data_IF_953746117753
#
_entry.id   IF_953746117753
#
_cell.length_a   1.000
_cell.length_b   1.000
_cell.length_c   1.000
_cell.angle_alpha   90.00
_cell.angle_beta   90.00
_cell.angle_gamma   90.00
#
_symmetry.space_group_name_H-M   'P 1'
#
loop_
_entity.id
_entity.type
_entity.pdbx_description
1 polymer ?
#
# COMPACT_ATOMS: atom_id res chain seq x y z
N UNK A 1 9.40 -52.48 20.19
CA UNK A 1 8.93 -52.05 18.79
C UNK A 1 7.80 -51.08 18.59
N UNK A 2 6.65 -50.93 19.98
CA UNK A 2 6.35 -49.92 20.01
C UNK A 2 6.27 -48.60 20.74
N UNK A 3 7.29 -48.50 21.18
CA UNK A 3 7.66 -47.36 22.01
C UNK A 3 8.35 -46.17 20.88
N UNK A 4 8.68 -46.32 20.10
CA UNK A 4 9.54 -45.77 19.58
C UNK A 4 8.52 -44.95 18.49
N UNK A 5 7.53 -45.51 18.11
CA UNK A 5 6.44 -44.72 17.40
C UNK A 5 5.79 -44.03 18.07
N UNK A 6 5.56 -43.95 19.06
CA UNK A 6 4.35 -42.94 19.90
C UNK A 6 5.77 -41.64 20.02
N UNK A 7 6.95 -41.86 20.48
CA UNK A 7 7.70 -40.84 20.75
C UNK A 7 7.89 -39.88 19.32
N UNK A 8 7.95 -40.48 17.84
CA UNK A 8 7.61 -39.81 16.76
C UNK A 8 6.58 -38.98 16.44
N UNK A 9 5.01 -39.68 16.40
CA UNK A 9 4.48 -38.59 16.87
C UNK A 9 4.18 -37.83 17.85
N UNK A 10 4.79 -37.83 18.94
CA UNK A 10 4.58 -36.75 20.11
C UNK A 10 5.68 -35.54 19.67
N UNK A 11 6.76 -36.11 18.98
CA UNK A 11 7.87 -34.85 18.47
C UNK A 11 7.17 -34.13 17.32
N UNK A 12 6.37 -34.62 16.48
CA UNK A 12 5.72 -33.80 15.20
C UNK A 12 4.70 -32.89 15.78
N UNK A 13 4.29 -33.53 16.92
CA UNK A 13 3.22 -32.61 17.84
C UNK A 13 3.35 -31.98 18.24
N UNK A 14 4.38 -32.11 19.04
CA UNK A 14 5.05 -30.81 19.63
C UNK A 14 5.69 -30.05 18.73
N UNK A 15 6.31 -29.96 17.24
CA UNK A 15 7.00 -29.14 16.54
C UNK A 15 5.71 -28.20 16.13
N UNK A 16 4.67 -29.35 15.50
CA UNK A 16 3.30 -27.85 15.33
C UNK A 16 2.54 -27.07 16.86
N UNK A 17 2.86 -27.78 17.73
CA UNK A 17 2.52 -26.95 19.12
C UNK A 17 3.68 -25.64 19.03
N UNK A 18 4.71 -25.96 19.31
CA UNK A 18 6.20 -24.81 18.89
C UNK A 18 5.62 -23.96 18.33
N UNK A 19 5.39 -24.34 17.06
CA UNK A 19 5.30 -22.97 16.09
C UNK A 19 4.24 -21.85 16.62
N UNK A 20 2.88 -22.31 17.22
CA UNK A 20 1.95 -21.86 17.43
C UNK A 20 2.05 -20.93 18.29
N UNK A 21 3.26 -21.18 19.74
CA UNK A 21 3.21 -20.52 20.76
C UNK A 21 4.35 -19.69 20.17
N UNK A 22 5.55 -19.97 19.25
CA UNK A 22 6.27 -19.26 18.87
C UNK A 22 6.27 -18.00 18.05
N UNK A 23 4.88 -17.17 18.19
CA UNK A 23 4.80 -16.34 17.14
C UNK A 23 4.84 -15.94 15.84
N UNK A 24 5.02 -17.51 15.44
CA UNK A 24 4.93 -17.47 13.73
C UNK A 24 4.06 -17.02 12.85
N UNK A 25 2.45 -16.30 13.54
CA UNK A 25 1.18 -16.19 13.57
C UNK A 25 1.41 -14.57 13.56
N UNK A 26 2.77 -13.73 14.01
CA UNK A 26 2.71 -12.31 13.88
C UNK A 26 2.79 -12.03 12.47
N UNK A 27 1.03 -11.73 11.92
CA UNK A 27 1.20 -11.01 10.95
C UNK A 27 0.92 -9.25 11.07
N UNK A 28 1.29 -8.33 9.86
CA UNK A 28 1.17 -6.88 10.32
C UNK A 28 0.28 -6.38 9.01
N UNK A 29 -0.79 -5.88 9.19
CA UNK A 29 -1.31 -5.20 7.48
C UNK A 29 -1.26 -3.67 7.85
N UNK A 30 -1.28 -3.08 7.15
CA UNK A 30 -1.25 -1.77 6.93
C UNK A 30 -1.24 -0.86 7.99
N UNK A 31 -1.98 -0.84 8.59
CA UNK A 31 -2.59 -0.20 10.41
C UNK A 31 -1.77 -1.19 11.44
N UNK A 32 -1.49 -2.86 11.48
CA UNK A 32 -0.98 -3.50 12.15
C UNK A 32 -2.15 -3.76 13.03
N UNK A 33 -3.31 -4.02 13.05
CA UNK A 33 -4.52 -3.87 13.55
C UNK A 33 -5.51 -5.12 13.24
N UNK A 34 -5.52 -4.90 12.02
CA UNK A 34 -6.66 -5.46 11.35
C UNK A 34 -6.65 -5.80 9.97
N UNK A 35 -6.86 -6.81 9.61
CA UNK A 35 -7.03 -7.33 8.65
C UNK A 35 -7.78 -6.34 7.37
N UNK A 36 -7.68 -5.32 7.11
CA UNK A 36 -8.33 -4.82 6.09
C UNK A 36 -7.59 -4.62 4.78
N UNK A 37 -8.31 -4.95 3.79
CA UNK A 37 -7.64 -4.58 2.71
C UNK A 37 -8.35 -3.48 2.03
N UNK A 38 -7.75 -2.60 1.56
CA UNK A 38 -8.38 -1.70 0.58
C UNK A 38 -8.24 -1.38 -1.08
N UNK A 39 -9.71 -1.28 -1.33
CA UNK A 39 -9.60 -1.75 -2.87
C UNK A 39 -9.01 -0.24 -3.74
N UNK A 40 -8.47 -0.22 -4.82
CA UNK A 40 -7.62 -0.01 -5.76
C UNK A 40 -6.37 0.96 -5.04
N UNK A 41 -5.98 -0.29 -4.39
CA UNK A 41 -4.76 0.70 -3.99
C UNK A 41 -3.68 -0.70 -3.50
N UNK A 42 -2.37 -0.87 -4.09
CA UNK A 42 -1.51 -1.67 -3.51
C UNK A 42 -2.22 -2.36 -1.76
N UNK A 43 -2.12 -3.06 -0.36
CA UNK A 43 -2.12 -3.22 0.22
C UNK A 43 -0.59 -4.10 0.70
N UNK A 44 0.00 -3.58 1.85
CA UNK A 44 1.39 -4.57 2.44
C UNK A 44 0.51 -5.55 3.47
N UNK A 45 0.99 -6.54 3.17
CA UNK A 45 0.86 -7.11 4.30
C UNK A 45 2.41 -8.14 4.76
N UNK A 46 2.51 -8.37 6.14
CA UNK A 46 3.81 -9.10 6.23
C UNK A 46 3.37 -9.86 7.00
N UNK A 47 4.27 -11.00 6.90
CA UNK A 47 4.55 -12.66 7.77
C UNK A 47 5.45 -12.92 7.82
N UNK A 48 6.04 -13.33 9.75
CA UNK A 48 7.16 -13.25 9.73
C UNK A 48 7.55 -14.75 9.44
N UNK A 49 6.98 -16.30 8.83
CA UNK A 49 6.77 -16.92 8.38
C UNK A 49 5.92 -17.61 7.46
N UNK A 50 6.11 -18.62 6.09
CA UNK A 50 5.22 -19.27 5.72
C UNK A 50 4.68 -18.01 3.91
N UNK A 51 3.84 -18.90 3.71
CA UNK A 51 3.11 -18.24 2.46
C UNK A 51 1.56 -18.04 2.74
N UNK A 52 1.35 -16.51 1.79
CA UNK A 52 -0.09 -16.91 2.12
C UNK A 52 -0.80 -16.85 0.63
N UNK A 53 -1.55 -17.82 0.73
CA UNK A 53 -2.67 -18.12 -0.52
C UNK A 53 -4.18 -17.60 -0.52
N UNK A 54 -4.77 -17.03 -1.12
CA UNK A 54 -5.78 -16.84 -1.69
C UNK A 54 -6.30 -18.00 -2.07
N UNK A 55 -7.51 -18.22 -1.40
CA UNK A 55 -9.11 -19.32 -1.85
C UNK A 55 -9.69 -18.82 -2.54
N UNK A 56 -10.19 -17.76 -2.32
CA UNK A 56 -11.86 -17.13 -3.28
C UNK A 56 -11.59 -16.23 -4.29
N UNK A 57 -10.27 -16.15 -4.92
CA UNK A 57 -10.07 -15.20 -6.01
C UNK A 57 -10.23 -13.88 -5.79
N UNK A 58 -10.40 -13.42 -4.77
CA UNK A 58 -10.94 -12.00 -4.36
C UNK A 58 -9.47 -11.22 -4.17
N UNK A 59 -8.24 -11.66 -3.64
CA UNK A 59 -7.29 -11.06 -3.43
C UNK A 59 -5.98 -11.39 -4.54
N UNK A 60 -5.42 -10.64 -5.31
CA UNK A 60 -4.07 -11.12 -5.71
C UNK A 60 -2.97 -10.51 -5.06
N UNK A 61 -1.90 -11.87 -4.78
CA UNK A 61 -1.32 -11.48 -3.80
C UNK A 61 0.48 -11.73 -4.80
N UNK A 62 1.07 -10.77 -4.41
CA UNK A 62 2.39 -10.84 -5.29
C UNK A 62 3.53 -10.50 -3.84
N UNK A 63 4.51 -12.04 -4.56
CA UNK A 63 5.84 -11.67 -3.25
C UNK A 63 6.76 -10.35 -3.61
N UNK A 64 7.39 -10.01 -2.85
CA UNK A 64 8.39 -8.73 -2.89
C UNK A 64 9.75 -9.37 -2.87
N UNK A 65 10.61 -8.53 -2.77
CA UNK A 65 12.35 -8.81 -2.70
C UNK A 65 12.53 -8.88 -1.35
N UNK A 66 11.79 -9.04 -0.28
CA UNK A 66 11.73 -8.84 0.95
C UNK A 66 10.97 -10.06 1.76
N UNK A 67 12.17 -10.76 2.12
CA UNK A 67 11.22 -12.12 3.23
C UNK A 67 9.76 -11.73 3.73
N UNK A 68 8.73 -12.55 3.92
CA UNK A 68 7.91 -12.25 4.44
C UNK A 68 7.10 -11.20 3.96
N UNK A 69 7.41 -10.23 3.17
CA UNK A 69 6.66 -8.98 2.65
C UNK A 69 5.79 -9.80 1.65
N UNK A 70 4.73 -9.14 1.44
CA UNK A 70 3.64 -9.10 0.34
C UNK A 70 2.87 -8.22 -0.35
N UNK A 71 2.60 -7.72 -1.42
CA UNK A 71 1.74 -7.10 -1.81
C UNK A 71 0.38 -7.74 -2.13
N UNK A 72 -0.80 -7.20 -2.05
CA UNK A 72 -2.04 -7.66 -2.44
C UNK A 72 -3.00 -6.50 -2.72
N UNK A 73 -3.56 -7.10 -3.62
CA UNK A 73 -4.22 -6.25 -4.63
C UNK A 73 -5.76 -6.70 -4.53
N UNK A 74 -6.49 -5.60 -3.78
CA UNK A 74 -8.17 -6.16 -3.95
C UNK A 74 -8.77 -6.20 -5.61
N UNK A 75 -9.15 -7.49 -5.86
CA UNK A 75 -9.74 -7.86 -7.50
C UNK A 75 -10.81 -6.49 -8.02
N UNK A 76 -11.03 -5.85 -8.73
CA UNK A 76 -12.17 -4.97 -9.68
C UNK A 76 -13.57 -5.31 -8.97
N UNK A 77 -13.58 -6.71 -9.46
CA UNK A 77 -15.06 -7.04 -9.60
C UNK A 77 -15.41 -7.13 -7.87
N UNK A 78 -14.71 -7.20 -6.65
CA UNK A 78 -15.29 -7.06 -5.55
C UNK A 78 -15.53 -5.86 -5.03
N UNK A 79 -17.01 -6.20 -4.88
CA UNK A 79 -17.55 -4.66 -3.97
C UNK A 79 -17.41 -4.55 -2.48
N UNK A 80 -18.04 -5.32 -1.54
CA UNK A 80 -17.21 -5.64 -0.56
C UNK A 80 -17.57 -7.47 0.18
N UNK A 81 -16.54 -7.40 0.63
CA UNK A 81 -16.79 -8.91 1.25
C UNK A 81 -15.67 -9.29 3.00
N UNK A 82 -16.17 -10.05 3.60
CA UNK A 82 -15.40 -10.38 4.45
C UNK A 82 -14.79 -11.80 3.88
N UNK A 83 -13.67 -12.23 4.04
CA UNK A 83 -13.33 -13.55 3.90
C UNK A 83 -12.17 -14.00 4.96
N UNK A 84 -11.69 -15.21 4.39
CA UNK A 84 -10.33 -16.00 5.02
C UNK A 84 -9.16 -15.96 3.92
N UNK A 85 -8.17 -15.77 4.74
CA UNK A 85 -6.71 -15.98 4.21
C UNK A 85 -5.85 -16.83 4.99
N UNK A 86 -5.92 -17.85 4.20
CA UNK A 86 -4.78 -18.85 4.50
C UNK A 86 -3.80 -19.01 4.39
N UNK A 87 -2.99 -19.09 5.35
CA UNK A 87 -1.49 -18.81 5.55
C UNK A 87 -0.81 -20.52 5.48
N UNK A 88 0.11 -21.06 4.43
CA UNK A 88 0.92 -21.90 5.03
C UNK A 88 2.61 -21.49 5.20
N UNK A 89 3.31 -22.94 5.88
CA UNK A 89 4.38 -22.77 5.62
C UNK A 89 4.98 -23.93 5.19
N UNK A 90 6.30 -24.14 4.76
CA UNK A 90 7.31 -25.05 5.16
C UNK A 90 7.59 -25.56 6.15
N UNK A 91 7.85 -27.12 6.24
CA UNK A 91 8.88 -27.76 6.96
C UNK A 91 9.70 -28.52 6.55
N UNK A 92 11.20 -28.78 7.54
CA UNK A 92 11.97 -29.67 6.68
C UNK A 92 11.09 -31.30 7.12
N UNK A 93 10.54 -32.06 6.36
CA UNK A 93 10.20 -33.30 6.34
C UNK A 93 11.36 -34.30 6.97
N UNK A 94 10.63 -35.27 7.89
CA UNK A 94 12.04 -36.47 8.30
C UNK A 94 12.80 -37.08 7.59
N UNK A 95 12.80 -37.00 6.29
CA UNK A 95 13.44 -37.91 5.62
C UNK A 95 13.87 -36.81 4.80
N UNK A 96 14.25 -35.74 4.34
CA UNK A 96 14.61 -34.62 3.80
C UNK A 96 13.42 -34.32 3.07
N UNK A 97 13.96 -32.98 2.56
CA UNK A 97 12.52 -32.45 1.95
C UNK A 97 11.62 -31.11 2.57
N UNK A 98 10.71 -30.09 2.00
CA UNK A 98 10.22 -29.56 2.15
C UNK A 98 8.63 -30.18 2.14
N UNK A 99 7.61 -30.20 3.55
CA UNK A 99 6.52 -30.44 3.39
C UNK A 99 5.70 -28.89 3.80
N UNK A 100 4.51 -29.04 2.81
CA UNK A 100 3.91 -27.81 2.91
C UNK A 100 2.69 -28.21 3.93
N UNK A 101 2.70 -27.03 5.36
CA UNK A 101 1.91 -27.41 6.08
C UNK A 101 0.49 -26.33 6.44
N UNK A 102 -0.49 -26.38 6.38
CA UNK A 102 -1.54 -25.32 6.68
C UNK A 102 -1.18 -24.85 8.25
N UNK A 103 -1.38 -23.23 8.08
CA UNK A 103 -0.93 -22.95 9.69
C UNK A 103 -1.67 -22.74 10.37
N UNK A 104 -2.57 -21.31 9.65
CA UNK A 104 -3.78 -20.34 9.77
C UNK A 104 -4.53 -20.45 8.93
N UNK A 105 -5.52 -19.81 9.31
CA UNK A 105 -6.79 -18.81 8.86
C UNK A 105 -6.96 -18.00 9.52
N UNK A 106 -6.92 -16.41 8.67
CA UNK A 106 -7.62 -15.04 9.48
C UNK A 106 -8.57 -14.60 8.77
N UNK A 107 -9.26 -14.02 9.25
CA UNK A 107 -10.77 -13.67 8.52
C UNK A 107 -9.85 -11.77 8.17
N UNK A 108 -10.43 -11.36 7.05
CA UNK A 108 -10.02 -10.29 6.53
C UNK A 108 -11.43 -9.30 6.19
N UNK A 109 -11.20 -8.09 5.87
CA UNK A 109 -12.06 -7.61 5.36
C UNK A 109 -11.71 -6.04 3.94
N UNK A 110 -12.08 -6.42 3.27
CA UNK A 110 -12.85 -5.37 1.87
C UNK A 110 -12.93 -3.97 2.29
N UNK A 111 -12.40 -2.70 1.92
CA UNK A 111 -12.93 -1.33 1.95
C UNK A 111 -12.48 -0.83 0.71
N UNK A 112 -13.29 0.13 0.62
CA UNK A 112 -13.00 1.12 -0.46
C UNK A 112 -12.17 1.98 0.31
N UNK A 113 -11.43 2.67 -0.62
CA UNK A 113 -10.47 3.29 -0.13
C UNK A 113 -10.55 4.90 -0.21
N UNK A 114 -10.08 5.91 0.36
CA UNK A 114 -10.54 7.28 -0.15
C UNK A 114 -9.79 7.41 -1.38
N UNK A 115 -9.92 8.76 -2.04
CA UNK A 115 -9.32 9.23 -3.20
C UNK A 115 -7.53 9.70 -2.75
N UNK A 116 -7.04 9.63 -3.63
CA UNK A 116 -5.79 10.71 -3.54
C UNK A 116 -5.99 11.82 -3.75
N UNK A 117 -5.72 12.93 -3.23
CA UNK A 117 -5.80 14.24 -3.75
C UNK A 117 -4.15 14.69 -3.82
N UNK A 118 -3.97 15.74 -4.22
CA UNK A 118 -2.86 16.92 -4.64
C UNK A 118 -3.05 17.95 -3.56
N UNK A 119 -1.82 18.57 -3.12
CA UNK A 119 -1.64 19.59 -2.15
C UNK A 119 -0.73 20.65 -2.41
N UNK A 120 -0.88 21.75 -2.47
CA UNK A 120 0.07 22.74 -2.76
C UNK A 120 0.09 23.34 -1.35
N UNK A 121 1.11 23.16 0.03
CA UNK A 121 1.00 23.60 1.65
C UNK A 121 -0.25 23.06 1.91
N UNK A 122 -1.25 23.72 2.52
CA UNK A 122 -2.33 22.71 2.88
C UNK A 122 -3.64 23.26 2.21
N UNK A 123 -3.37 23.63 1.24
CA UNK A 123 -4.77 23.61 0.04
C UNK A 123 -4.53 22.51 -1.02
N UNK A 124 -6.31 21.94 -0.84
CA UNK A 124 -6.51 21.31 -1.75
C UNK A 124 -6.98 21.65 -2.85
N UNK A 125 -7.72 21.07 -4.12
CA UNK A 125 -8.24 21.21 -5.16
C UNK A 125 -9.43 22.11 -4.89
N UNK A 126 -9.42 23.47 -5.43
CA UNK A 126 -10.31 24.23 -5.48
C UNK A 126 -10.09 25.18 -4.77
N UNK A 127 -9.23 25.01 -4.09
CA UNK A 127 -8.28 26.54 -3.03
C UNK A 127 -7.48 27.61 -3.41
N UNK A 128 -7.28 28.25 -2.61
CA UNK A 128 -6.36 29.25 -2.54
C UNK A 128 -5.13 29.36 -2.17
N UNK A 129 -3.80 29.42 -3.01
CA UNK A 129 -2.71 28.66 -2.48
C UNK A 129 -1.79 29.77 -1.78
N UNK A 130 -1.30 29.71 -0.79
CA UNK A 130 -0.70 30.56 0.01
C UNK A 130 0.96 30.25 -0.52
N UNK A 131 1.65 31.52 -1.47
CA UNK A 131 2.99 31.84 -1.97
C UNK A 131 4.03 31.53 -1.48
N UNK A 132 3.45 31.67 -0.25
CA UNK A 132 4.38 31.50 1.03
C UNK A 132 5.44 30.11 1.35
N UNK A 133 3.95 28.89 1.15
CA UNK A 133 3.95 27.58 1.65
C UNK A 133 3.87 26.46 0.49
N UNK A 134 4.70 26.52 -0.88
CA UNK A 134 4.78 26.26 -1.95
C UNK A 134 5.30 24.86 -1.82
N UNK A 135 4.70 23.82 -1.03
CA UNK A 135 5.03 22.89 -0.79
C UNK A 135 4.17 21.81 -1.58
N UNK A 136 4.13 20.92 -2.47
CA UNK A 136 3.73 19.95 -3.36
C UNK A 136 3.93 18.60 -2.56
N UNK A 137 2.39 18.37 -2.12
CA UNK A 137 2.30 16.85 -1.70
C UNK A 137 1.05 16.01 -2.49
N UNK A 138 1.46 14.82 -2.38
CA UNK A 138 -0.09 13.75 -2.66
C UNK A 138 -0.28 13.14 -1.67
N UNK A 139 -1.59 12.85 -1.08
CA UNK A 139 -1.79 12.48 0.40
C UNK A 139 -3.77 12.58 -0.13
N UNK A 140 -3.91 12.08 1.08
CA UNK A 140 -5.53 11.73 1.58
C UNK A 140 -5.91 12.68 2.50
N UNK A 141 -7.29 13.29 2.80
CA UNK A 141 -7.95 14.18 3.26
C UNK A 141 -7.35 14.07 4.86
N UNK A 142 -8.08 12.64 4.97
CA UNK A 142 -7.69 12.22 6.14
C UNK A 142 -6.35 11.21 6.33
N UNK A 143 -6.12 11.09 7.69
CA UNK A 143 -5.22 10.50 8.02
C UNK A 143 -5.23 8.27 7.23
N UNK A 144 -4.69 7.90 6.32
CA UNK A 144 -4.96 6.58 5.38
C UNK A 144 -3.49 5.49 6.01
N UNK A 145 -4.19 4.52 6.27
CA UNK A 145 -2.40 3.21 6.61
C UNK A 145 -1.72 3.40 5.25
N UNK A 146 -2.15 3.55 4.37
CA UNK A 146 -1.73 3.25 2.63
C UNK A 146 -0.93 4.47 2.24
N UNK A 147 0.68 4.47 2.46
CA UNK A 147 1.27 5.49 1.45
C UNK A 147 3.02 5.09 1.10
N UNK A 148 2.38 4.15 0.03
CA UNK A 148 3.19 3.17 -0.46
C UNK A 148 3.28 3.81 -1.71
N UNK A 149 3.02 4.89 -2.16
CA UNK A 149 3.25 5.21 -3.56
C UNK A 149 3.91 6.40 -3.88
N UNK A 150 5.15 6.86 -4.80
CA UNK A 150 5.67 7.73 -5.04
C UNK A 150 5.22 8.46 -6.50
N UNK A 151 5.74 9.81 -6.24
CA UNK A 151 5.31 10.54 -7.18
C UNK A 151 6.72 10.12 -8.45
N UNK A 152 6.20 10.06 -9.74
CA UNK A 152 6.97 9.53 -10.79
C UNK A 152 6.96 11.18 -11.47
N UNK A 153 6.11 12.17 -11.64
CA UNK A 153 5.86 13.15 -12.30
C UNK A 153 4.93 14.49 -12.22
N UNK A 154 5.20 15.62 -12.11
CA UNK A 154 4.58 16.65 -12.06
C UNK A 154 4.28 17.66 -12.50
N UNK A 155 3.18 17.56 -13.57
CA UNK A 155 2.84 18.58 -14.79
C UNK A 155 2.01 20.22 -14.02
N UNK A 156 2.28 21.37 -13.92
CA UNK A 156 2.10 22.64 -13.65
C UNK A 156 1.82 23.00 -14.77
N UNK A 157 0.34 23.18 -15.18
CA UNK A 157 -0.69 24.33 -16.12
C UNK A 157 -0.59 25.60 -15.78
N UNK A 158 0.16 26.80 -16.10
CA UNK A 158 -0.37 28.32 -15.64
C UNK A 158 -1.00 28.69 -16.23
N UNK A 159 -2.49 29.47 -16.09
CA UNK A 159 -3.14 30.46 -16.97
C UNK A 159 -3.59 29.73 -18.81
N UNK A 160 -3.56 28.46 -18.12
CA UNK A 160 -3.82 27.42 -19.82
C UNK A 160 -2.75 27.45 -20.72
N UNK A 161 -1.61 28.03 -20.98
CA UNK A 161 -0.54 28.62 -21.65
C UNK A 161 0.60 28.03 -20.81
N UNK A 162 1.33 27.99 -20.08
CA UNK A 162 2.25 27.36 -20.01
C UNK A 162 2.58 26.00 -19.06
N UNK A 163 3.38 24.89 -19.90
CA UNK A 163 3.46 23.77 -19.36
C UNK A 163 5.01 23.86 -18.46
N UNK A 164 5.00 23.17 -17.27
CA UNK A 164 6.23 22.81 -16.42
C UNK A 164 5.67 21.21 -15.96
N UNK A 165 7.27 20.66 -16.00
CA UNK A 165 6.99 19.60 -16.37
C UNK A 165 8.66 18.88 -14.77
N UNK A 166 7.88 18.22 -14.09
CA UNK A 166 9.13 18.20 -12.87
C UNK A 166 9.01 16.40 -12.86
N UNK A 167 10.38 15.65 -12.16
CA UNK A 167 10.05 14.35 -12.45
C UNK A 167 10.07 14.00 -10.54
N UNK A 168 9.52 14.94 -10.15
CA UNK A 168 9.56 14.62 -8.23
C UNK A 168 8.49 15.82 -8.18
N UNK A 169 7.81 15.58 -6.73
CA UNK A 169 7.05 16.90 -6.61
C UNK A 169 8.10 17.71 -5.29
N UNK A 170 9.42 18.15 -5.73
CA UNK A 170 9.88 19.53 -5.79
C UNK A 170 9.60 20.16 -6.15
N UNK A 171 9.27 21.45 -6.14
CA UNK A 171 8.99 22.42 -6.82
C UNK A 171 10.22 22.77 -6.75
N UNK A 172 11.15 23.23 -7.27
CA UNK A 172 12.73 23.64 -7.67
C UNK A 172 12.61 25.52 -7.49
N UNK A 173 13.46 26.12 -6.79
CA UNK A 173 13.32 27.43 -6.65
C UNK A 173 12.94 28.57 -7.97
N UNK A 174 13.45 27.77 -9.10
CA UNK A 174 12.47 28.51 -10.21
C UNK A 174 10.71 28.64 -10.13
N UNK A 175 10.27 27.36 -10.16
CA UNK A 175 8.85 27.26 -10.05
C UNK A 175 8.37 27.84 -8.89
N UNK A 176 9.00 27.53 -7.55
CA UNK A 176 8.59 28.47 -6.79
C UNK A 176 8.50 29.94 -6.61
N UNK A 177 9.35 30.38 -7.51
CA UNK A 177 9.73 32.15 -7.30
C UNK A 177 8.82 32.38 -8.73
N UNK A 178 8.34 31.32 -9.72
CA UNK A 178 7.80 31.73 -10.76
C UNK A 178 6.12 32.13 -9.87
N UNK A 179 5.61 30.95 -9.55
CA UNK A 179 4.27 30.65 -8.53
C UNK A 179 3.88 32.36 -7.76
N UNK A 180 5.38 32.17 -6.83
CA UNK A 180 4.96 33.81 -6.56
C UNK A 180 5.10 35.07 -7.30
N UNK A 181 5.42 34.98 -8.63
CA UNK A 181 5.07 36.30 -9.12
C UNK A 181 3.80 36.31 -9.80
N UNK A 182 2.73 35.57 -9.78
CA UNK A 182 1.24 35.21 -10.31
C UNK A 182 0.59 36.08 -9.57
N UNK A 183 -0.19 37.05 -10.20
CA UNK A 183 -1.04 37.66 -9.62
C UNK A 183 -2.44 36.91 -9.01
N UNK A 184 -2.99 37.63 -7.76
CA UNK A 184 -4.46 37.08 -7.57
C UNK A 184 -4.98 36.30 -8.17
N UNK A 185 -5.81 35.23 -8.26
CA UNK A 185 -6.67 34.68 -8.64
C UNK A 185 -6.42 33.61 -10.26
N UNK A 186 -5.06 33.63 -10.13
CA UNK A 186 -4.23 33.01 -11.31
C UNK A 186 -4.46 31.63 -10.77
N UNK A 187 -5.42 30.86 -12.36
CA UNK A 187 -5.47 29.18 -12.23
C UNK A 187 -4.34 28.66 -12.66
N UNK A 188 -4.02 28.15 -11.08
CA UNK A 188 -2.65 26.65 -11.67
C UNK A 188 -3.13 25.38 -11.70
N UNK A 189 -3.24 24.46 -12.70
CA UNK A 189 -3.78 23.20 -13.20
C UNK A 189 -2.24 22.77 -12.73
N UNK A 190 -2.47 21.19 -11.70
CA UNK A 190 -1.55 20.03 -11.35
C UNK A 190 -2.19 19.55 -11.88
N UNK A 191 -0.89 18.63 -12.71
CA UNK A 191 -1.33 16.96 -13.05
C UNK A 191 -0.02 16.11 -11.90
N UNK A 192 -0.79 15.11 -11.62
CA UNK A 192 0.71 14.58 -10.74
C UNK A 192 0.42 12.80 -11.32
N UNK A 193 1.49 12.30 -11.79
CA UNK A 193 1.71 10.95 -11.85
C UNK A 193 2.39 9.80 -10.91
N UNK A 194 0.97 9.49 -10.03
CA UNK A 194 2.20 8.79 -9.26
C UNK A 194 1.74 6.87 -9.27
N UNK A 195 3.08 6.67 -8.82
CA UNK A 195 3.57 5.14 -9.06
C UNK A 195 3.22 4.24 -7.23
N UNK A 196 2.53 3.13 -7.89
CA UNK A 196 2.44 2.11 -6.78
C UNK A 196 3.53 0.71 -6.73
N UNK A 197 3.55 0.51 -5.73
CA UNK A 197 4.55 -0.82 -5.43
C UNK A 197 4.80 -1.99 -6.67
N UNK A 198 3.81 -1.96 -7.02
CA UNK A 198 3.83 -2.28 -8.62
C UNK A 198 3.99 -1.76 -9.97
N UNK A 199 4.75 -0.96 -10.00
CA UNK A 199 4.81 0.11 -10.45
C UNK A 199 3.71 0.64 -11.70
N UNK A 200 2.20 0.32 -11.38
CA UNK A 200 1.16 1.02 -11.81
C UNK A 200 1.21 2.27 -11.18
N UNK A 201 0.90 3.12 -12.89
CA UNK A 201 0.56 4.73 -12.63
C UNK A 201 -0.79 5.17 -12.77
N UNK A 202 -1.06 6.56 -11.75
CA UNK A 202 -2.17 6.67 -11.73
C UNK A 202 -2.05 8.68 -11.79
N UNK A 203 -2.73 9.04 -12.20
CA UNK A 203 -2.79 9.99 -12.49
C UNK A 203 -3.89 10.81 -11.76
N UNK A 204 -3.85 12.02 -11.09
CA UNK A 204 -4.44 12.68 -10.52
C UNK A 204 -4.65 14.35 -10.88
N UNK A 205 -5.37 15.06 -11.21
CA UNK A 205 -5.53 16.15 -11.40
C UNK A 205 -5.92 17.12 -9.97
N UNK A 206 -5.14 18.17 -10.14
CA UNK A 206 -5.82 19.57 -8.99
C UNK A 206 -6.31 20.99 -9.77
N UNK A 207 -6.79 21.66 -9.17
CA UNK A 207 -7.03 22.98 -9.95
C UNK A 207 -6.96 23.79 -8.64
N UNK A 208 -5.83 24.92 -8.41
CA UNK A 208 -5.46 25.70 -7.64
C UNK A 208 -5.69 27.46 -7.91
N UNK A 209 -6.21 28.32 -7.33
CA UNK A 209 -5.77 29.59 -7.45
C UNK A 209 -4.99 30.33 -6.40
N UNK A 210 -3.86 31.29 -7.10
CA UNK A 210 -3.45 32.07 -6.77
C UNK A 210 -4.17 32.71 -5.05
N UNK A 211 -3.33 32.82 -3.80
CA UNK A 211 -4.21 33.68 -2.71
C UNK A 211 -4.20 35.44 -3.36
N UNK A 212 -4.79 36.13 -3.02
CA UNK A 212 -4.97 37.85 -2.92
C UNK A 212 -4.27 38.14 -2.58
#
# INVERSE_FOLDING_TARGET
MFKTTLFYCFFTFLSVAQIKDNGLYKYTFNNGKKAVFYKGYVNTFKLKEGTPLNFNGALRIHTTDVLGVYHVEVHDTVTSFLGKLNITAYIEAPEGGREKVFIDKFPFEIKEAPSLHVFIGNSVSGENIDTSNLRLKVGFLEPFPISNYKVSEVSLIIEKREVITLKSNDLNQNVKRKLSRLGPETEVRVSVMVKDPLDKTKRINAVFFIES
#
